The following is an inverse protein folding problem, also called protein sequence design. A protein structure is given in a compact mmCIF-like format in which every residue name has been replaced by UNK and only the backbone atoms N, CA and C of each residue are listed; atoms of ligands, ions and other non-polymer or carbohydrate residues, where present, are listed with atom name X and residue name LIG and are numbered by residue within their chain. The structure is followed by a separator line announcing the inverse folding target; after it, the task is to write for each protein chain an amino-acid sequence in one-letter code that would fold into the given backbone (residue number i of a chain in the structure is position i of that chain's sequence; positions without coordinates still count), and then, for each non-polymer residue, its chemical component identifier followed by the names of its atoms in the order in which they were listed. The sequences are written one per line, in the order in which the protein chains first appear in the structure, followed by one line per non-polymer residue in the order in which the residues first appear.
data_IF_849268817941
#
_entry.id   IF_849268817941
#
_cell.length_a   1.000
_cell.length_b   1.000
_cell.length_c   1.000
_cell.angle_alpha   90.00
_cell.angle_beta   90.00
_cell.angle_gamma   90.00
#
_symmetry.space_group_name_H-M   'P 1'
#
loop_
_entity.id
_entity.type
_entity.pdbx_description
1 polymer ?
#
# COMPACT_ATOMS: atom_id res chain seq x y z
N UNK A 1 18.35 0.63 -20.68
CA UNK A 1 18.42 -0.37 -19.35
C UNK A 1 16.68 0.45 -18.62
N UNK A 2 16.69 1.92 -18.88
CA UNK A 2 15.12 1.56 -18.14
C UNK A 2 14.00 0.84 -19.02
N UNK A 3 13.79 1.05 -19.84
CA UNK A 3 12.48 0.21 -21.04
C UNK A 3 12.44 -1.20 -19.91
N UNK A 4 13.42 -2.29 -20.04
CA UNK A 4 12.95 -3.84 -19.39
C UNK A 4 12.74 -4.13 -18.65
N UNK A 5 13.30 -3.15 -17.68
CA UNK A 5 12.95 -2.89 -16.51
C UNK A 5 11.15 -2.74 -15.86
N UNK A 6 10.98 -1.27 -16.86
CA UNK A 6 9.60 -1.27 -16.92
C UNK A 6 8.69 -2.08 -17.18
N UNK A 7 8.76 -2.63 -18.02
CA UNK A 7 7.94 -3.97 -18.91
C UNK A 7 7.88 -5.16 -17.73
N UNK A 8 8.79 -5.54 -16.99
CA UNK A 8 8.69 -6.63 -16.24
C UNK A 8 8.00 -6.20 -15.25
N UNK A 9 8.17 -4.62 -14.69
CA UNK A 9 7.47 -4.63 -13.44
C UNK A 9 5.43 -4.16 -13.87
N UNK A 10 5.66 -3.69 -14.99
CA UNK A 10 4.24 -3.47 -15.72
C UNK A 10 3.80 -5.09 -15.71
N UNK A 11 4.07 -5.84 -16.03
CA UNK A 11 3.49 -7.78 -16.02
C UNK A 11 3.92 -8.01 -14.90
N UNK A 12 4.36 -7.47 -13.79
CA UNK A 12 4.06 -8.45 -12.35
C UNK A 12 2.81 -7.15 -12.19
N UNK A 13 2.66 -6.03 -12.42
CA UNK A 13 1.25 -5.31 -11.52
C UNK A 13 -0.12 -5.96 -12.53
N UNK A 14 0.39 -6.18 -13.92
CA UNK A 14 -1.48 -6.81 -14.52
C UNK A 14 -1.70 -8.24 -13.93
N UNK A 15 -0.14 -8.92 -13.44
CA UNK A 15 -0.44 -10.65 -12.95
C UNK A 15 -0.82 -10.02 -11.60
N UNK A 16 -1.18 -9.62 -10.92
CA UNK A 16 -1.12 -9.03 -9.12
C UNK A 16 -2.95 -9.12 -8.99
N UNK A 17 -3.95 -8.54 -10.37
CA UNK A 17 -4.62 -8.69 -10.33
C UNK A 17 -5.34 -10.03 -10.23
N UNK A 18 -5.02 -10.56 -11.60
CA UNK A 18 -5.57 -12.04 -12.36
C UNK A 18 -5.29 -13.43 -11.68
N UNK A 19 -4.15 -13.25 -10.72
CA UNK A 19 -3.95 -14.61 -10.25
C UNK A 19 -3.38 -14.34 -8.85
N UNK A 20 -3.22 -15.79 -8.45
CA UNK A 20 -3.24 -15.70 -7.02
C UNK A 20 -1.92 -15.19 -6.98
N UNK A 21 -1.57 -14.26 -5.65
CA UNK A 21 0.31 -13.72 -4.92
C UNK A 21 0.67 -14.90 -4.47
N UNK A 22 1.93 -14.88 -4.93
CA UNK A 22 2.49 -16.31 -4.31
C UNK A 22 3.19 -15.93 -2.55
N UNK A 23 3.02 -14.85 -2.08
CA UNK A 23 3.02 -14.61 -1.12
C UNK A 23 3.72 -13.13 -0.57
N UNK A 24 3.69 -12.45 0.15
CA UNK A 24 4.93 -11.69 0.96
C UNK A 24 5.76 -11.70 0.18
N UNK A 25 6.51 -10.65 -0.18
CA UNK A 25 7.96 -10.86 -1.06
C UNK A 25 9.17 -10.11 -0.16
N UNK A 26 10.62 -10.73 0.15
CA UNK A 26 11.09 -10.15 1.13
C UNK A 26 11.22 -11.15 2.37
N UNK A 27 11.49 -10.62 3.42
CA UNK A 27 11.68 -10.25 5.15
C UNK A 27 10.47 -9.35 5.62
N UNK A 28 9.95 -9.60 6.62
CA UNK A 28 9.31 -9.04 7.33
C UNK A 28 10.23 -7.44 8.10
N UNK A 29 9.29 -6.43 8.50
CA UNK A 29 10.05 -5.42 9.83
C UNK A 29 9.20 -5.47 10.53
N UNK A 30 9.31 -5.94 11.74
CA UNK A 30 8.56 -5.78 13.04
C UNK A 30 8.69 -5.24 13.66
N UNK A 31 7.43 -4.46 14.00
CA UNK A 31 7.43 -3.37 15.54
C UNK A 31 6.55 -3.89 16.36
N UNK A 32 6.92 -3.34 17.59
CA UNK A 32 6.24 -3.89 18.42
C UNK A 32 6.14 -2.44 19.85
N UNK A 33 4.71 -2.59 20.69
CA UNK A 33 4.50 -1.61 21.68
C UNK A 33 3.12 -2.00 22.46
N UNK A 34 3.36 -2.47 23.47
CA UNK A 34 2.29 -2.65 24.78
C UNK A 34 1.71 -3.81 24.02
N UNK A 35 0.33 -3.62 23.50
CA UNK A 35 -0.69 -4.86 22.97
C UNK A 35 -0.44 -5.18 21.40
N UNK A 36 0.13 -3.95 20.94
CA UNK A 36 0.03 -3.79 19.44
C UNK A 36 1.38 -4.80 18.88
N UNK A 37 1.16 -5.19 17.78
CA UNK A 37 2.35 -6.07 16.92
C UNK A 37 2.04 -5.65 15.28
N UNK A 38 2.87 -4.93 14.91
CA UNK A 38 2.62 -4.81 13.42
C UNK A 38 3.52 -5.54 12.41
N UNK A 39 3.50 -6.41 11.33
CA UNK A 39 4.25 -7.10 10.54
C UNK A 39 4.39 -5.90 8.81
N UNK A 40 5.77 -5.47 8.39
CA UNK A 40 5.71 -5.10 7.53
C UNK A 40 6.51 -5.18 6.66
N UNK A 41 6.22 -5.76 5.09
CA UNK A 41 6.71 -6.21 4.25
C UNK A 41 7.63 -4.97 3.13
N UNK A 42 8.76 -4.32 3.39
CA UNK A 42 8.97 -3.09 2.51
C UNK A 42 8.80 -4.01 0.99
N UNK A 43 9.52 -4.70 0.50
CA UNK A 43 9.44 -5.23 -0.69
C UNK A 43 8.53 -5.72 -1.35
N UNK A 44 7.69 -6.17 -0.60
CA UNK A 44 6.06 -6.26 -1.26
C UNK A 44 5.30 -5.01 -0.78
N UNK A 45 5.22 -3.79 -1.53
CA UNK A 45 4.83 -2.77 -1.52
C UNK A 45 4.76 -2.17 -0.68
N UNK A 46 5.39 -2.29 0.30
CA UNK A 46 5.41 -1.56 2.02
C UNK A 46 4.41 -2.51 2.80
N UNK A 47 3.47 -3.15 2.30
CA UNK A 47 2.52 -3.98 3.05
C UNK A 47 2.56 -4.31 4.28
N UNK A 48 1.10 -3.66 5.40
CA UNK A 48 1.14 -4.05 6.44
C UNK A 48 0.44 -5.56 6.52
N UNK A 49 1.14 -6.79 6.69
CA UNK A 49 0.29 -8.07 6.33
C UNK A 49 0.12 -8.61 7.82
N UNK A 50 0.21 -8.06 8.63
CA UNK A 50 -0.10 -8.47 10.17
C UNK A 50 -0.18 -6.90 11.09
N UNK A 51 -1.31 -7.09 11.54
CA UNK A 51 -1.69 -5.67 12.45
C UNK A 51 -2.50 -6.82 13.93
N UNK A 52 -1.86 -7.03 14.30
CA UNK A 52 -2.43 -7.61 15.93
C UNK A 52 -2.80 -6.42 17.09
N UNK A 53 -3.79 -6.72 17.68
CA UNK A 53 -4.27 -5.98 18.98
C UNK A 53 -4.89 -6.91 20.37
N UNK A 54 -4.14 -6.86 21.32
CA UNK A 54 -4.60 -7.40 22.60
C UNK A 54 -4.44 -9.18 21.68
N UNK A 55 -3.64 -9.39 20.95
CA UNK A 55 -3.56 -10.96 20.31
C UNK A 55 -4.26 -11.51 19.49
N UNK A 56 -5.08 -10.00 19.16
CA UNK A 56 -5.94 -10.53 18.25
C UNK A 56 -5.68 -10.08 17.07
N UNK A 57 -5.77 -10.69 15.60
CA UNK A 57 -5.35 -10.46 13.95
C UNK A 57 -6.50 -9.64 13.81
N UNK A 58 -6.13 -8.28 13.14
CA UNK A 58 -7.09 -7.30 12.81
C UNK A 58 -7.22 -6.86 11.16
N UNK A 59 -6.01 -7.60 10.57
CA UNK A 59 -6.15 -7.33 9.18
C UNK A 59 -6.01 -8.47 8.79
N UNK A 60 -7.34 -9.31 7.60
CA UNK A 60 -7.23 -10.19 6.54
C UNK A 60 -6.00 -10.88 6.09
N UNK A 61 -5.69 -12.09 6.54
CA UNK A 61 -4.27 -12.52 6.44
C UNK A 61 -4.01 -12.83 4.93
N UNK A 62 -2.80 -13.09 4.85
CA UNK A 62 -2.50 -13.95 2.82
C UNK A 62 -2.61 -15.39 3.30
N UNK A 63 -3.49 -16.00 2.45
CA UNK A 63 -4.01 -17.55 1.79
C UNK A 63 -3.66 -17.38 0.54
N UNK A 64 -2.80 -19.09 0.51
CA UNK A 64 -2.66 -19.27 -1.06
C UNK A 64 -3.73 -18.56 -2.33
N UNK A 65 -5.00 -18.85 -2.54
CA UNK A 65 -5.39 -18.69 -3.05
C UNK A 65 -5.79 -17.36 -2.85
N UNK A 66 -5.21 -15.82 -2.34
CA UNK A 66 -6.05 -15.02 -2.52
C UNK A 66 -4.90 -13.87 -3.81
N UNK A 67 -5.26 -12.75 -4.15
CA UNK A 67 -4.41 -11.93 -5.03
C UNK A 67 -3.77 -11.11 -4.30
N UNK A 68 -3.04 -10.02 -4.78
CA UNK A 68 -2.36 -9.15 -3.94
C UNK A 68 -3.23 -8.21 -3.48
N UNK A 69 -4.11 -7.58 -4.10
CA UNK A 69 -5.52 -6.42 -3.58
C UNK A 69 -6.11 -7.55 -2.53
N UNK A 70 -6.15 -8.34 -1.91
CA UNK A 70 -7.05 -9.12 -1.21
C UNK A 70 -7.03 -9.58 0.36
N UNK A 71 -5.44 -8.88 0.62
CA UNK A 71 -5.09 -9.46 2.02
C UNK A 71 -4.26 -7.67 2.62
N UNK A 72 -4.09 -7.86 4.16
CA UNK A 72 -3.13 -6.72 4.52
C UNK A 72 -4.05 -5.23 4.72
N UNK A 73 -2.63 -4.28 4.54
CA UNK A 73 -2.90 -2.86 4.04
C UNK A 73 -1.96 -2.40 3.40
N UNK A 74 -2.06 -1.78 2.25
CA UNK A 74 -0.79 -1.72 1.40
C UNK A 74 -1.08 -0.03 0.80
N UNK A 75 -0.58 0.94 0.67
CA UNK A 75 -0.27 2.35 0.17
C UNK A 75 -0.88 2.15 -1.19
N UNK A 76 -1.73 3.32 -1.41
CA UNK A 76 -2.50 3.63 -2.85
C UNK A 76 -1.51 5.35 -3.22
N UNK A 77 -0.41 5.23 -3.68
CA UNK A 77 0.10 6.65 -4.07
C UNK A 77 0.90 5.74 -5.91
N UNK A 78 0.82 7.11 -6.44
CA UNK A 78 0.95 8.38 -6.26
C UNK A 78 -0.46 8.85 -7.10
N UNK A 79 -1.66 7.70 -7.12
CA UNK A 79 -3.21 7.64 -6.98
C UNK A 79 -3.81 6.81 -6.11
N UNK A 80 -4.94 7.35 -5.75
CA UNK A 80 -5.49 6.35 -4.97
C UNK A 80 -7.30 5.96 -5.79
N UNK A 81 -7.36 5.19 -5.90
CA UNK A 81 -8.40 4.34 -6.36
C UNK A 81 -8.03 4.42 -8.03
N UNK A 82 -9.15 5.08 -8.75
CA UNK A 82 -9.56 4.96 -10.43
C UNK A 82 -9.07 5.76 -11.28
N UNK A 83 -7.84 5.41 -12.09
CA UNK A 83 -7.81 6.44 -13.39
C UNK A 83 -8.43 5.93 -14.80
N UNK A 84 -9.71 6.89 -15.03
CA UNK A 84 -10.50 6.50 -16.42
C UNK A 84 -9.53 6.37 -17.74
N UNK A 85 -9.58 5.17 -17.98
CA UNK A 85 -9.14 4.61 -19.44
C UNK A 85 -7.30 5.03 -19.45
N UNK A 86 -6.59 5.12 -17.55
CA UNK A 86 -5.48 4.53 -18.02
C UNK A 86 -5.01 5.72 -18.53
N UNK A 87 -5.38 7.24 -18.13
CA UNK A 87 -4.69 8.43 -18.65
C UNK A 87 -5.41 9.64 -17.43
N UNK A 88 -4.01 10.44 -17.37
CA UNK A 88 -3.74 11.34 -16.39
C UNK A 88 -4.19 12.99 -16.85
N UNK A 89 -5.17 13.40 -17.02
CA UNK A 89 -5.14 15.12 -18.07
C UNK A 89 -4.62 16.04 -16.47
N UNK A 90 -3.61 16.75 -17.00
CA UNK A 90 -3.33 17.90 -16.01
C UNK A 90 -2.97 19.07 -17.46
N UNK A 91 -3.79 20.08 -17.30
CA UNK A 91 -4.07 21.37 -17.87
C UNK A 91 -4.82 20.48 -19.09
N UNK A 92 -4.28 20.89 -20.63
CA UNK A 92 -4.00 20.67 -21.64
C UNK A 92 -3.28 19.15 -21.90
N UNK A 93 -2.16 18.57 -21.29
CA UNK A 93 -1.67 17.70 -21.26
C UNK A 93 -2.13 16.01 -21.10
N UNK A 94 -1.81 15.14 -21.74
CA UNK A 94 -2.06 13.84 -21.31
C UNK A 94 -1.55 12.61 -21.44
N UNK A 95 -1.39 12.12 -20.04
CA UNK A 95 -0.35 11.22 -19.36
C UNK A 95 -0.91 9.76 -19.42
N UNK A 96 -0.36 8.93 -20.77
CA UNK A 96 -1.00 7.50 -20.71
C UNK A 96 -0.26 7.05 -19.66
N UNK A 97 -0.97 5.90 -18.19
CA UNK A 97 -0.04 5.06 -17.20
C UNK A 97 -0.72 4.09 -17.54
N UNK A 98 0.09 3.05 -16.78
CA UNK A 98 -0.37 1.52 -17.11
C UNK A 98 -1.36 1.10 -17.00
N UNK A 99 -2.22 0.38 -17.75
CA UNK A 99 -3.90 -0.43 -17.08
C UNK A 99 -3.84 -1.21 -16.38
N UNK A 100 -3.07 -1.42 -15.27
CA UNK A 100 -2.93 -2.51 -14.51
C UNK A 100 -4.58 -3.46 -14.24
N UNK A 101 -5.79 -2.53 -14.82
CA UNK A 101 -6.81 -2.98 -14.33
C UNK A 101 -8.01 -2.30 -15.82
N UNK A 102 -7.57 -2.79 -16.98
CA UNK A 102 -7.96 -2.73 -18.06
C UNK A 102 -9.62 -2.08 -18.38
N UNK A 103 -9.92 -0.99 -19.29
CA UNK A 103 -9.22 0.06 -19.11
C UNK A 103 -8.68 0.80 -18.83
N UNK A 104 -8.68 0.60 -17.35
CA UNK A 104 -7.99 1.45 -16.01
C UNK A 104 -7.02 1.44 -15.27
N UNK A 105 -6.15 2.12 -15.02
CA UNK A 105 -4.94 2.20 -14.12
C UNK A 105 -5.41 2.39 -12.48
N UNK A 106 -5.46 1.48 -11.58
CA UNK A 106 -5.44 1.49 -10.33
C UNK A 106 -4.45 1.56 -9.05
N UNK A 107 -4.70 2.21 -7.90
CA UNK A 107 -4.22 2.09 -6.92
C UNK A 107 -2.95 2.78 -6.91
N UNK A 108 -2.54 3.66 -7.68
CA UNK A 108 -1.03 3.58 -8.10
C UNK A 108 -0.08 2.94 -8.33
N UNK A 109 0.90 2.87 -7.87
CA UNK A 109 2.14 1.91 -8.11
C UNK A 109 3.13 1.51 -6.97
N UNK A 110 2.58 2.28 -5.52
CA UNK A 110 3.35 1.90 -4.02
C UNK A 110 3.10 0.45 -3.90
N UNK A 111 2.10 -0.19 -3.80
CA UNK A 111 2.19 -1.41 -3.35
C UNK A 111 2.46 -2.76 -4.44
N UNK A 112 3.33 -2.30 -5.53
CA UNK A 112 3.84 -3.44 -6.30
C UNK A 112 5.82 -2.96 -6.29
N UNK A 113 5.81 -1.61 -5.17
CA UNK A 113 7.12 -1.06 -5.15
C UNK A 113 7.96 -2.09 -4.40
N UNK A 114 9.12 -1.88 -4.46
CA UNK A 114 10.10 -2.13 -3.38
C UNK A 114 10.35 -0.83 -2.79
N UNK A 115 10.31 -1.01 -1.29
CA UNK A 115 10.72 0.20 -1.08
C UNK A 115 11.96 0.26 0.12
N UNK A 116 12.78 1.32 0.74
CA UNK A 116 14.00 1.09 1.28
C UNK A 116 14.03 1.32 3.05
N UNK A 117 14.05 0.74 3.49
CA UNK A 117 14.11 1.14 4.81
C UNK A 117 14.97 2.27 5.41
N UNK A 118 14.41 3.44 5.95
CA UNK A 118 15.27 4.73 5.98
C UNK A 118 15.10 5.15 7.81
N UNK A 119 14.56 4.36 8.03
CA UNK A 119 14.35 4.21 9.80
C UNK A 119 14.03 2.95 10.11
N UNK A 120 14.35 2.41 11.34
CA UNK A 120 13.79 1.53 11.72
C UNK A 120 13.97 1.71 13.40
N UNK A 121 12.97 1.70 14.26
CA UNK A 121 13.12 1.73 15.76
C UNK A 121 11.78 0.42 16.05
N UNK A 122 12.07 0.38 17.52
CA UNK A 122 10.97 -0.84 18.30
C UNK A 122 9.57 -0.49 17.60
N UNK A 123 8.87 0.70 18.05
CA UNK A 123 7.89 1.07 17.39
C UNK A 123 7.67 1.85 16.06
N UNK A 124 9.05 2.29 15.68
CA UNK A 124 8.86 3.50 14.37
C UNK A 124 9.39 2.73 13.11
N UNK A 125 9.00 2.48 12.39
CA UNK A 125 9.59 2.04 10.95
C UNK A 125 9.03 3.56 9.49
N UNK A 126 10.40 4.36 9.31
CA UNK A 126 9.79 5.31 8.49
C UNK A 126 10.68 4.29 6.55
N UNK A 127 9.74 4.17 5.76
CA UNK A 127 10.06 3.50 4.65
C UNK A 127 9.85 4.67 3.25
N UNK A 128 11.18 4.55 2.19
CA UNK A 128 11.15 5.05 1.42
C UNK A 128 10.74 4.65 -0.26
N UNK A 129 10.03 5.14 -1.15
CA UNK A 129 9.62 4.71 -2.20
C UNK A 129 10.26 6.16 -3.23
N UNK A 130 10.86 5.77 -4.19
CA UNK A 130 11.25 6.98 -5.53
C UNK A 130 9.96 6.61 -6.40
N UNK A 131 9.74 8.38 -6.53
CA UNK A 131 9.05 8.24 -7.77
C UNK A 131 9.25 8.25 -9.40
N UNK A 132 8.89 7.97 -10.07
CA UNK A 132 9.65 8.12 -11.73
C UNK A 132 9.09 7.10 -12.63
N UNK A 133 9.30 6.75 -13.86
CA UNK A 133 8.43 6.47 -14.64
C UNK A 133 8.04 5.05 -14.28
N UNK A 134 6.55 4.59 -14.67
CA UNK A 134 5.69 5.00 -15.14
C UNK A 134 5.19 6.16 -14.94
N UNK A 135 5.50 6.94 -13.89
CA UNK A 135 4.79 8.00 -13.34
C UNK A 135 5.42 9.69 -14.09
N UNK A 136 4.67 10.64 -14.34
CA UNK A 136 5.53 11.47 -15.28
C UNK A 136 6.63 12.02 -14.72
N UNK A 137 6.52 12.22 -13.43
CA UNK A 137 7.11 13.17 -12.56
C UNK A 137 8.20 12.45 -11.75
N UNK A 138 9.43 13.22 -11.36
CA UNK A 138 10.18 12.97 -10.56
C UNK A 138 9.85 13.26 -8.90
N UNK A 139 10.02 12.20 -7.96
CA UNK A 139 9.89 12.29 -7.01
C UNK A 139 10.16 11.65 -5.85
N UNK A 140 9.55 11.48 -5.07
CA UNK A 140 9.91 10.32 -3.61
C UNK A 140 8.78 10.76 -2.78
N UNK A 141 8.18 9.20 -2.04
CA UNK A 141 6.84 8.83 -0.98
C UNK A 141 7.66 8.31 -0.22
N UNK A 142 7.40 9.08 1.21
CA UNK A 142 7.81 8.22 2.21
C UNK A 142 6.56 7.84 3.15
N UNK A 143 6.13 6.38 3.51
CA UNK A 143 5.83 6.40 4.70
C UNK A 143 6.30 5.93 6.25
N UNK A 144 5.71 6.74 6.91
CA UNK A 144 6.12 6.31 8.26
C UNK A 144 4.58 5.61 8.99
N UNK A 145 5.02 4.64 10.20
CA UNK A 145 4.43 3.72 10.76
C UNK A 145 4.84 4.02 12.22
N UNK A 146 4.10 4.18 12.81
CA UNK A 146 4.33 4.79 14.65
C UNK A 146 3.59 3.64 15.16
N UNK A 147 3.87 2.69 16.06
CA UNK A 147 2.76 2.32 16.86
C UNK A 147 2.71 3.19 18.50
N UNK A 148 1.65 3.75 19.19
CA UNK A 148 1.51 4.32 20.07
C UNK A 148 1.15 3.21 21.04
N UNK A 149 0.40 3.33 21.95
CA UNK A 149 -0.04 2.23 23.16
C UNK A 149 -1.21 1.29 22.86
N UNK A 150 -1.94 2.51 22.18
CA UNK A 150 -3.21 1.75 21.48
C UNK A 150 -3.56 2.02 20.24
N UNK A 151 -3.02 2.49 19.88
CA UNK A 151 -2.34 3.22 18.20
C UNK A 151 -1.48 2.97 17.28
N UNK A 152 -2.24 2.88 16.01
CA UNK A 152 -1.30 2.67 14.90
C UNK A 152 -0.99 3.68 13.67
N UNK A 153 -0.60 4.93 14.00
CA UNK A 153 -0.22 5.92 13.39
C UNK A 153 0.53 6.10 11.82
N UNK A 154 -0.59 6.00 10.84
CA UNK A 154 0.30 5.59 9.41
C UNK A 154 -0.02 7.29 8.57
N UNK A 155 1.50 7.52 8.19
CA UNK A 155 1.84 8.91 7.34
C UNK A 155 2.31 8.91 6.09
N UNK A 156 1.54 9.16 5.15
CA UNK A 156 1.87 9.50 3.91
C UNK A 156 2.41 10.69 3.73
N UNK A 157 3.89 11.00 2.71
CA UNK A 157 4.28 11.98 2.51
C UNK A 157 4.86 12.14 0.99
N UNK A 158 4.54 12.65 0.17
CA UNK A 158 4.63 12.67 -1.15
C UNK A 158 5.98 13.87 -1.66
N UNK A 159 6.71 13.85 -1.99
CA UNK A 159 8.00 15.17 -1.88
C UNK A 159 8.30 15.09 -3.64
N UNK A 160 7.92 15.96 -4.28
CA UNK A 160 8.45 16.54 -5.78
C UNK A 160 10.15 16.62 -6.17
N UNK A 161 10.62 16.53 -6.70
CA UNK A 161 11.77 17.02 -7.11
C UNK A 161 12.26 18.18 -8.21
N UNK A 162 11.15 18.21 -8.72
CA UNK A 162 11.43 19.25 -10.23
C UNK A 162 10.05 20.02 -10.08
N UNK A 163 9.39 19.78 -10.54
CA UNK A 163 7.77 20.40 -10.58
C UNK A 163 6.59 20.02 -10.06
N UNK A 164 5.70 21.04 -9.77
CA UNK A 164 4.77 20.61 -9.07
C UNK A 164 3.63 19.66 -9.76
N UNK A 165 3.06 18.26 -9.37
CA UNK A 165 2.39 17.37 -10.06
C UNK A 165 0.97 16.82 -8.61
N UNK A 166 -0.10 16.66 -9.71
CA UNK A 166 -1.49 16.28 -9.45
C UNK A 166 -1.12 15.24 -8.46
N UNK A 167 -1.42 14.78 -7.21
CA UNK A 167 -1.24 13.79 -6.54
C UNK A 167 -2.70 12.93 -5.22
N UNK A 168 -2.46 11.67 -5.14
CA UNK A 168 -3.61 11.92 -4.31
C UNK A 168 -3.34 10.13 -3.76
N UNK A 169 -3.05 9.98 -2.33
CA UNK A 169 -2.34 9.37 -1.45
C UNK A 169 -3.88 8.04 -0.86
N UNK A 170 -3.86 7.62 -0.14
CA UNK A 170 -4.74 6.40 1.01
C UNK A 170 -4.18 5.23 1.29
N UNK A 171 -4.38 4.53 1.77
CA UNK A 171 -4.48 2.95 2.04
C UNK A 171 -5.70 2.12 2.11
N UNK A 172 -5.29 0.84 1.85
CA UNK A 172 -6.40 -0.02 1.35
C UNK A 172 -6.29 -1.36 2.35
N UNK A 173 -7.02 -1.14 3.78
CA UNK A 173 -6.84 -2.10 4.57
C UNK A 173 -7.61 -2.90 4.29
N UNK A 174 -7.65 -4.47 4.36
CA UNK A 174 -8.63 -5.49 4.59
C UNK A 174 -8.73 -5.95 6.37
N UNK A 175 -9.84 -5.15 7.04
CA UNK A 175 -9.76 -6.00 7.90
C UNK A 175 -10.76 -7.17 8.03
N UNK A 176 -10.65 -8.07 9.42
CA UNK A 176 -11.45 -9.26 9.68
C UNK A 176 -13.04 -8.97 10.06
N UNK A 177 -13.84 -9.70 9.95
CA UNK A 177 -14.70 -9.18 9.95
C UNK A 177 -15.15 -9.71 11.48
N UNK A 178 -14.61 -10.46 12.16
CA UNK A 178 -14.95 -10.84 13.50
C UNK A 178 -13.60 -10.95 14.24
N UNK A 179 -13.29 -10.59 15.33
CA UNK A 179 -12.30 -10.60 16.01
C UNK A 179 -11.92 -11.54 16.82
N UNK A 180 -11.55 -13.09 16.82
CA UNK A 180 -11.30 -14.20 17.77
C UNK A 180 -12.27 -15.04 17.33
N UNK A 181 -12.93 -16.26 18.36
CA UNK A 181 -13.81 -16.60 18.59
C UNK A 181 -15.29 -15.85 19.16
N UNK A 182 -15.91 -15.32 18.33
CA UNK A 182 -16.89 -14.65 18.84
C UNK A 182 -18.19 -14.97 18.42
N UNK A 183 -19.63 -14.76 18.99
CA UNK A 183 -20.58 -15.41 18.62
C UNK A 183 -21.55 -14.61 17.14
N UNK A 184 -22.03 -15.09 16.24
CA UNK A 184 -22.38 -14.96 14.73
C UNK A 184 -23.23 -13.51 14.68
N UNK A 185 -23.53 -13.15 15.85
CA UNK A 185 -23.69 -11.69 15.92
C UNK A 185 -23.12 -10.82 16.15
N UNK A 186 -21.38 -10.65 16.27
CA UNK A 186 -20.92 -10.14 16.86
C UNK A 186 -20.37 -9.09 15.20
N UNK A 187 -20.39 -8.12 14.62
CA UNK A 187 -20.28 -7.23 14.26
C UNK A 187 -18.85 -6.23 13.84
N UNK A 188 -18.01 -6.21 13.62
CA UNK A 188 -16.94 -5.15 13.80
C UNK A 188 -17.47 -3.99 13.12
N UNK A 189 -17.42 -3.05 14.11
CA UNK A 189 -17.67 -1.42 13.50
C UNK A 189 -16.25 -0.77 13.05
N UNK A 190 -16.21 -0.17 11.88
CA UNK A 190 -15.57 0.55 11.60
C UNK A 190 -16.00 2.28 11.83
N UNK A 191 -15.69 3.32 12.70
CA UNK A 191 -15.95 4.37 12.76
C UNK A 191 -14.62 5.28 11.86
N UNK A 192 -15.10 6.29 11.39
CA UNK A 192 -13.90 7.68 10.97
C UNK A 192 -14.24 8.72 10.66
N UNK A 193 -13.90 9.55 11.12
CA UNK A 193 -14.28 10.87 10.97
C UNK A 193 -13.44 11.51 9.36
N UNK A 194 -14.65 12.25 8.92
CA UNK A 194 -14.01 12.40 7.61
C UNK A 194 -14.34 14.41 7.23
N UNK A 195 -12.90 14.85 7.37
CA UNK A 195 -13.30 16.40 6.74
C UNK A 195 -13.29 16.45 5.82
N UNK A 196 -14.61 17.58 4.78
CA UNK A 196 -14.62 17.57 3.64
C UNK A 196 -14.01 19.14 3.45
#
# INVERSE_FOLDING_TARGET
MNNELNTKHYQALRRAFDTAWPGPIGQPILLEKGHLRLQVFPRDGARITSLQAFGFEVLRQWEPQRKAFQYGCFPMVPWAGRLGDATLTVGEKQYALPANKPPHALHGMACYSSWESVEHKADTLKLRMPLGAPWPWQGEVLQTLTLEDDALILRLEIHTMSETFPASAGWHPWFVKQLGQQNEEDELLVCFKANW
#
